data_IF_785911728599
#
_entry.id   IF_785911728599
#
_cell.length_a   1.000
_cell.length_b   1.000
_cell.length_c   1.000
_cell.angle_alpha   90.00
_cell.angle_beta   90.00
_cell.angle_gamma   90.00
#
_symmetry.space_group_name_H-M   'P 1'
#
loop_
_entity.id
_entity.type
_entity.pdbx_description
1 polymer ?
#
# COMPACT_ATOMS: atom_id res chain seq x y z
N UNK A 1 -4.28 -15.94 11.52
CA UNK A 1 -2.71 -14.60 12.09
C UNK A 1 -1.27 -15.47 11.28
N UNK A 2 -1.73 -16.97 11.42
CA UNK A 2 0.00 -17.24 10.83
C UNK A 2 -0.47 -17.51 9.49
N UNK A 3 -1.32 -17.58 8.13
CA UNK A 3 -1.36 -18.09 7.10
C UNK A 3 -1.56 -16.20 6.24
N UNK A 4 -1.94 -15.05 7.11
CA UNK A 4 -1.86 -13.66 6.73
C UNK A 4 -0.52 -13.31 6.97
N UNK A 5 0.61 -14.09 7.71
CA UNK A 5 1.90 -13.56 7.89
C UNK A 5 2.74 -14.27 6.34
N UNK A 6 2.49 -15.50 6.00
CA UNK A 6 2.77 -16.23 5.28
C UNK A 6 2.90 -15.71 3.57
N UNK A 7 1.20 -14.86 3.13
CA UNK A 7 1.28 -14.14 2.01
C UNK A 7 1.60 -12.84 2.14
N UNK A 8 2.02 -11.82 3.45
CA UNK A 8 2.84 -10.95 3.34
C UNK A 8 3.78 -10.87 3.02
N UNK A 9 4.83 -11.84 3.75
CA UNK A 9 6.25 -12.14 3.40
C UNK A 9 6.35 -12.41 1.51
N UNK A 10 5.37 -13.34 1.12
CA UNK A 10 5.72 -13.37 -0.44
C UNK A 10 5.21 -12.49 -1.20
N UNK A 11 4.34 -11.63 -0.65
CA UNK A 11 3.89 -10.68 -1.60
C UNK A 11 5.13 -9.64 -1.60
N UNK A 12 5.40 -8.97 -0.52
CA UNK A 12 6.43 -7.91 -0.18
C UNK A 12 7.84 -8.48 -0.35
N UNK A 13 8.37 -9.75 -0.49
CA UNK A 13 9.78 -10.24 -1.16
C UNK A 13 10.25 -10.11 -2.04
N UNK A 14 9.07 -9.45 -3.19
CA UNK A 14 10.13 -9.06 -4.65
C UNK A 14 11.04 -7.65 -4.35
N UNK A 15 12.14 -7.72 -4.45
CA UNK A 15 12.53 -6.35 -4.24
C UNK A 15 12.02 -5.04 -4.66
N UNK A 16 11.21 -4.74 -3.97
CA UNK A 16 10.84 -2.77 -4.26
C UNK A 16 11.96 -2.16 -4.23
N UNK A 17 13.40 -2.26 -5.09
CA UNK A 17 14.12 -1.43 -5.16
C UNK A 17 13.29 -0.08 -6.20
N UNK A 18 12.57 0.95 -5.01
CA UNK A 18 12.12 2.06 -5.37
C UNK A 18 13.02 3.36 -6.01
N UNK A 19 12.74 3.62 -7.09
CA UNK A 19 13.37 4.68 -7.79
C UNK A 19 13.86 5.90 -7.57
N UNK A 20 13.56 6.44 -6.34
CA UNK A 20 13.23 7.80 -5.78
C UNK A 20 13.41 8.43 -4.32
N UNK A 21 14.56 8.92 -4.73
CA UNK A 21 15.33 9.49 -4.00
C UNK A 21 14.33 10.32 -2.34
N UNK A 22 14.13 10.15 -1.17
CA UNK A 22 13.36 11.05 -0.63
C UNK A 22 14.55 11.36 1.10
N UNK A 23 13.96 12.68 1.41
CA UNK A 23 15.06 12.90 2.19
C UNK A 23 14.76 12.09 3.35
N UNK A 24 15.54 11.46 4.37
CA UNK A 24 15.54 10.86 5.32
C UNK A 24 16.81 9.44 5.09
N UNK A 25 17.76 10.20 5.83
CA UNK A 25 19.09 9.59 6.17
C UNK A 25 19.12 8.68 7.39
N UNK A 26 19.05 7.10 7.69
CA UNK A 26 19.15 7.02 9.00
C UNK A 26 20.48 6.22 9.16
N UNK A 27 21.41 6.58 10.14
CA UNK A 27 22.64 6.21 10.00
C UNK A 27 22.55 4.81 10.18
N UNK A 28 23.26 4.09 9.01
CA UNK A 28 23.11 2.62 8.99
C UNK A 28 24.40 1.57 9.65
N UNK A 29 25.41 2.23 9.41
CA UNK A 29 26.98 2.03 9.50
C UNK A 29 27.95 2.67 9.57
N UNK A 30 29.12 2.12 9.96
CA UNK A 30 30.70 3.07 9.81
C UNK A 30 31.40 1.72 9.34
N UNK A 31 32.05 2.16 7.49
CA UNK A 31 32.98 1.31 6.78
C UNK A 31 34.08 1.42 6.47
N UNK A 32 35.04 1.14 6.58
CA UNK A 32 36.50 1.56 5.95
C UNK A 32 36.54 2.05 4.49
N UNK A 33 36.51 3.07 4.27
CA UNK A 33 36.35 3.83 3.19
C UNK A 33 37.20 3.07 2.08
N UNK A 34 36.19 3.69 0.51
CA UNK A 34 37.07 2.85 -0.48
C UNK A 34 37.08 3.39 -1.43
N UNK A 35 37.96 3.61 -2.61
CA UNK A 35 38.21 4.39 -3.57
C UNK A 35 37.09 5.01 -4.27
N UNK A 36 36.54 6.14 -4.74
CA UNK A 36 35.29 6.36 -5.17
C UNK A 36 34.25 6.44 -4.27
N UNK A 37 34.19 6.52 -3.08
CA UNK A 37 33.18 7.08 -1.64
C UNK A 37 33.49 8.31 -1.69
N UNK A 38 32.60 9.10 -1.24
CA UNK A 38 32.50 10.42 -0.96
C UNK A 38 32.96 11.09 -0.18
N UNK A 39 34.02 12.20 0.01
CA UNK A 39 34.73 12.11 0.98
C UNK A 39 34.47 13.10 2.13
N UNK A 40 32.81 13.40 1.84
CA UNK A 40 31.87 14.34 2.65
C UNK A 40 31.70 13.86 3.71
N UNK A 41 31.85 11.84 3.41
CA UNK A 41 31.07 11.07 4.16
C UNK A 41 32.00 10.49 5.50
N UNK A 42 33.22 11.33 5.47
CA UNK A 42 33.96 10.19 6.10
C UNK A 42 34.05 10.92 7.53
N UNK A 43 33.99 9.70 8.48
CA UNK A 43 33.56 10.02 10.14
C UNK A 43 35.32 10.43 10.54
N UNK A 44 35.54 11.68 10.94
CA UNK A 44 37.15 11.45 11.11
C UNK A 44 36.58 11.48 12.53
N UNK A 45 36.00 11.39 13.24
CA UNK A 45 36.16 11.17 14.88
C UNK A 45 36.63 9.44 15.29
N UNK A 46 36.17 8.45 14.09
CA UNK A 46 36.62 6.93 13.78
C UNK A 46 37.29 7.09 13.06
N UNK A 47 38.24 7.64 11.93
CA UNK A 47 38.83 7.99 11.70
C UNK A 47 40.75 8.29 12.40
N UNK A 48 40.20 9.20 13.31
CA UNK A 48 41.05 9.66 14.15
C UNK A 48 41.70 7.92 15.47
N UNK A 49 40.69 7.39 15.98
CA UNK A 49 40.70 6.19 16.92
C UNK A 49 41.55 5.14 15.85
N UNK A 50 41.22 4.96 14.77
CA UNK A 50 41.33 3.55 13.82
C UNK A 50 42.79 3.68 12.88
N UNK A 51 43.17 5.14 12.93
CA UNK A 51 44.30 5.69 11.83
C UNK A 51 44.40 5.03 10.08
N UNK A 52 42.74 5.04 9.94
CA UNK A 52 42.63 4.81 8.66
C UNK A 52 40.62 5.27 8.21
N UNK A 53 40.53 5.39 7.37
CA UNK A 53 39.86 6.19 6.48
C UNK A 53 38.19 5.97 6.89
N UNK A 54 37.17 6.35 7.82
CA UNK A 54 36.24 5.19 7.29
C UNK A 54 35.44 6.12 7.17
N UNK A 55 34.08 5.97 6.52
CA UNK A 55 32.74 6.66 5.86
C UNK A 55 31.63 5.94 6.57
N UNK A 56 30.86 7.19 7.05
CA UNK A 56 29.15 7.18 7.65
C UNK A 56 28.45 6.81 6.50
N UNK A 57 28.17 5.19 6.45
CA UNK A 57 26.89 4.72 5.47
C UNK A 57 25.71 5.18 6.35
N UNK A 58 24.86 5.92 5.22
CA UNK A 58 23.56 6.11 5.31
C UNK A 58 22.60 5.52 4.55
N UNK A 59 21.71 4.63 5.79
CA UNK A 59 20.15 4.35 4.35
C UNK A 59 19.29 5.15 4.37
N UNK A 60 18.57 5.25 3.47
CA UNK A 60 17.34 5.92 3.35
C UNK A 60 16.14 5.47 4.18
N UNK A 61 15.64 5.61 5.62
CA UNK A 61 14.60 4.88 5.44
C UNK A 61 13.29 6.10 4.77
N UNK A 62 12.99 5.02 3.83
CA UNK A 62 11.90 5.33 2.84
C UNK A 62 10.79 4.94 3.71
N UNK A 63 9.86 6.12 4.47
CA UNK A 63 8.42 5.90 4.67
C UNK A 63 7.49 5.72 3.58
N UNK A 64 6.67 4.08 3.45
CA UNK A 64 6.72 4.40 2.19
C UNK A 64 4.37 4.62 3.04
N UNK A 65 3.47 5.17 2.14
CA UNK A 65 2.58 5.45 2.09
C UNK A 65 1.76 4.65 1.44
N UNK A 66 0.89 3.46 2.15
CA UNK A 66 0.15 2.75 1.38
C UNK A 66 -1.17 3.45 1.38
N UNK A 67 -1.95 3.01 0.06
CA UNK A 67 -3.47 3.38 0.08
C UNK A 67 -3.84 2.44 -0.52
N UNK A 68 -4.87 1.53 0.14
CA UNK A 68 -5.76 0.84 0.10
C UNK A 68 -7.38 1.27 -0.70
N UNK A 69 -7.71 0.69 -1.91
CA UNK A 69 -9.01 1.34 -2.43
C UNK A 69 -9.61 0.18 -2.42
N UNK A 70 -10.88 0.26 -1.75
CA UNK A 70 -11.10 -1.17 -1.26
C UNK A 70 -13.19 -1.26 -2.04
N UNK A 71 -13.25 -2.22 -3.10
CA UNK A 71 -14.55 -2.13 -3.31
C UNK A 71 -15.61 -2.74 -2.39
N UNK A 72 -16.65 -2.01 -1.75
CA UNK A 72 -17.52 -2.28 -1.39
C UNK A 72 -19.18 -2.96 -1.75
N UNK A 73 -18.84 -2.51 -3.00
CA UNK A 73 -20.14 -2.97 -3.92
C UNK A 73 -21.19 -4.31 -3.89
N UNK A 74 -21.86 -4.44 -4.08
CA UNK A 74 -22.85 -5.54 -4.66
C UNK A 74 -23.15 -6.38 -4.05
N UNK A 75 -23.08 -6.32 -2.89
CA UNK A 75 -23.02 -8.00 -2.09
C UNK A 75 -24.28 -8.03 -1.46
N UNK A 76 -25.01 -6.96 -1.19
CA UNK A 76 -26.44 -7.21 -0.35
C UNK A 76 -27.24 -8.31 -0.89
N UNK A 77 -27.65 -8.83 -2.32
CA UNK A 77 -28.72 -9.28 -3.18
C UNK A 77 -28.11 -10.61 -3.58
N UNK A 78 -26.83 -11.23 -3.50
CA UNK A 78 -26.68 -12.75 -4.41
C UNK A 78 -26.14 -13.56 -3.07
N UNK A 79 -26.66 -14.14 -2.28
CA UNK A 79 -26.26 -15.40 -1.66
C UNK A 79 -24.47 -15.79 -0.83
N UNK A 80 -24.26 -16.80 -0.87
CA UNK A 80 -23.14 -17.33 0.12
C UNK A 80 -21.71 -17.16 -0.75
N UNK A 81 -21.61 -16.71 -2.13
CA UNK A 81 -20.90 -16.30 -2.71
C UNK A 81 -20.41 -14.95 -2.57
N UNK A 82 -21.33 -14.11 -2.77
CA UNK A 82 -21.01 -12.68 -2.64
C UNK A 82 -20.07 -12.17 -1.55
N UNK A 83 -20.63 -12.65 -0.24
CA UNK A 83 -20.18 -13.07 1.23
C UNK A 83 -18.21 -13.29 1.14
N UNK A 84 -18.57 -14.24 0.54
CA UNK A 84 -17.11 -15.29 0.27
C UNK A 84 -16.57 -13.84 -0.07
N UNK A 85 -16.15 -13.59 -1.88
CA UNK A 85 -15.90 -12.82 -2.10
C UNK A 85 -15.56 -11.26 -1.28
N UNK A 86 -16.64 -10.52 -0.26
CA UNK A 86 -16.63 -9.62 0.39
C UNK A 86 -15.34 -10.03 1.45
N UNK A 87 -15.77 -11.21 1.65
CA UNK A 87 -14.51 -11.82 2.77
C UNK A 87 -13.36 -11.88 2.43
N UNK A 88 -13.00 -12.18 1.25
CA UNK A 88 -11.48 -12.40 0.58
C UNK A 88 -11.46 -10.96 0.00
N UNK A 89 -12.00 -10.06 -0.36
CA UNK A 89 -11.50 -8.80 -0.04
C UNK A 89 -10.63 -7.97 1.41
N UNK A 90 -11.86 -8.42 1.83
CA UNK A 90 -11.14 -7.88 3.60
C UNK A 90 -10.12 -8.42 4.04
N UNK A 91 -9.72 -9.84 3.64
CA UNK A 91 -8.23 -10.49 4.22
C UNK A 91 -7.22 -10.15 3.50
N UNK A 92 -7.55 -10.29 1.99
CA UNK A 92 -6.73 -9.65 1.39
C UNK A 92 -6.33 -7.93 1.68
N UNK A 93 -7.14 -7.16 2.07
CA UNK A 93 -6.60 -5.62 2.50
C UNK A 93 -6.32 -5.81 3.54
N UNK A 94 -6.82 -6.90 4.56
CA UNK A 94 -6.33 -6.18 5.86
C UNK A 94 -4.52 -7.41 5.97
N UNK A 95 -4.18 -8.27 5.37
CA UNK A 95 -3.00 -8.38 5.31
C UNK A 95 -1.84 -7.57 4.77
N UNK A 96 -2.27 -6.74 3.67
CA UNK A 96 -1.62 -5.58 3.02
C UNK A 96 -1.37 -4.80 4.15
N UNK A 97 -2.29 -4.46 4.90
CA UNK A 97 -2.56 -3.33 6.30
C UNK A 97 -1.33 -3.78 7.22
N UNK A 98 -1.73 -5.31 7.73
CA UNK A 98 -0.88 -5.79 8.49
C UNK A 98 0.72 -5.55 8.06
N UNK A 99 1.03 -5.59 6.85
CA UNK A 99 2.31 -5.40 6.35
C UNK A 99 3.37 -4.30 6.77
N UNK A 100 2.28 -2.99 6.98
CA UNK A 100 2.98 -1.74 6.80
C UNK A 100 3.04 -1.87 8.60
N UNK A 101 2.85 -3.04 9.26
CA UNK A 101 2.72 -1.92 10.87
C UNK A 101 4.49 -2.63 10.80
N UNK A 102 4.75 -3.81 9.97
CA UNK A 102 6.48 -4.86 9.89
C UNK A 102 7.44 -4.07 9.45
N UNK A 103 7.30 -2.91 8.30
CA UNK A 103 8.14 -2.11 8.01
C UNK A 103 7.88 -0.37 8.16
N UNK A 104 7.49 -0.31 9.28
CA UNK A 104 6.93 1.18 9.74
C UNK A 104 6.08 2.11 8.67
N UNK A 105 5.74 1.64 7.43
CA UNK A 105 4.65 2.70 6.88
C UNK A 105 3.62 3.12 6.94
N UNK A 106 2.56 3.85 6.72
CA UNK A 106 1.66 4.72 6.80
C UNK A 106 0.69 3.78 5.73
N UNK A 107 -0.58 3.79 6.15
CA UNK A 107 -1.66 3.17 5.68
C UNK A 107 -2.74 3.76 5.80
N UNK A 108 -4.03 4.11 4.52
CA UNK A 108 -5.05 4.43 4.58
C UNK A 108 -6.15 4.00 4.18
N UNK A 109 -7.36 4.15 3.89
CA UNK A 109 -7.90 3.37 2.80
C UNK A 109 -9.07 3.73 2.46
N UNK A 110 -9.71 3.59 1.04
CA UNK A 110 -10.92 4.29 0.56
C UNK A 110 -12.03 3.62 0.12
N UNK A 111 -13.09 3.26 1.43
CA UNK A 111 -14.39 2.51 0.76
C UNK A 111 -14.63 3.05 -0.32
N UNK A 112 -15.33 2.06 -1.49
CA UNK A 112 -16.13 2.43 -2.48
C UNK A 112 -16.93 1.69 -3.34
N UNK A 113 -17.86 2.75 -3.65
CA UNK A 113 -19.12 1.58 -4.50
C UNK A 113 -19.32 2.48 -5.63
N UNK A 114 -20.46 3.01 -6.28
CA UNK A 114 -20.81 3.92 -7.27
C UNK A 114 -20.51 5.34 -6.74
N UNK A 115 -20.14 5.31 -5.11
CA UNK A 115 -19.31 6.71 -4.42
C UNK A 115 -18.82 6.57 -3.76
N UNK A 116 -17.78 7.72 -3.31
CA UNK A 116 -17.16 7.29 -2.21
C UNK A 116 -17.60 7.12 -0.70
N UNK A 117 -17.82 5.65 0.34
CA UNK A 117 -18.59 5.52 0.91
C UNK A 117 -17.85 6.07 2.26
N UNK A 118 -16.11 6.16 2.44
CA UNK A 118 -15.17 6.02 3.77
C UNK A 118 -14.30 6.47 3.21
N UNK A 119 -13.42 7.41 3.70
CA UNK A 119 -11.94 7.68 3.83
C UNK A 119 -11.37 7.57 5.38
N UNK A 120 -10.84 7.03 5.16
CA UNK A 120 -9.56 6.88 6.10
C UNK A 120 -7.98 7.48 5.74
N UNK A 121 -7.42 8.69 5.71
CA UNK A 121 -6.55 9.12 5.69
C UNK A 121 -4.99 8.43 6.40
N UNK A 122 -3.73 8.18 5.59
CA UNK A 122 -3.17 7.26 5.91
C UNK A 122 -2.05 7.59 7.39
N UNK A 123 -2.26 6.72 8.50
CA UNK A 123 -0.97 7.14 9.25
C UNK A 123 -0.67 5.82 9.85
N UNK A 124 0.31 5.83 10.79
CA UNK A 124 1.15 4.54 11.06
C UNK A 124 0.47 4.52 12.40
N UNK A 125 1.07 3.32 12.55
CA UNK A 125 1.00 2.44 13.99
C UNK A 125 -0.24 1.85 13.94
N UNK A 126 0.15 0.05 14.89
CA UNK A 126 -0.78 -0.96 14.98
C UNK A 126 -2.28 -0.30 15.47
N UNK A 127 -2.31 0.47 16.13
CA UNK A 127 -3.67 0.72 16.91
C UNK A 127 -4.53 1.85 15.52
N UNK A 128 -3.88 2.20 14.37
CA UNK A 128 -4.98 2.58 13.67
C UNK A 128 -4.80 1.29 12.51
N UNK A 129 -3.94 0.73 12.38
CA UNK A 129 -4.38 -0.70 11.41
C UNK A 129 -5.46 -1.72 11.76
N UNK A 130 -5.13 -1.52 13.10
CA UNK A 130 -6.42 -2.18 14.18
C UNK A 130 -8.26 -1.95 13.67
N UNK A 131 -8.17 -0.12 13.74
CA UNK A 131 -9.26 0.52 13.77
C UNK A 131 -9.50 0.30 11.85
N UNK A 132 -8.72 0.17 10.90
CA UNK A 132 -8.82 -0.16 9.72
C UNK A 132 -9.06 -1.43 9.38
N UNK A 133 -8.83 -2.52 10.03
CA UNK A 133 -9.50 -4.02 10.00
C UNK A 133 -10.31 -4.06 10.39
N UNK A 134 -11.07 -3.16 11.75
CA UNK A 134 -12.56 -3.17 12.07
C UNK A 134 -12.92 -2.69 11.18
N UNK A 135 -12.92 -1.39 10.43
CA UNK A 135 -13.68 -1.00 9.38
C UNK A 135 -13.78 -1.96 8.14
N UNK A 136 -12.79 -2.67 7.95
CA UNK A 136 -13.37 -3.71 6.83
C UNK A 136 -13.89 -5.02 7.02
N UNK A 137 -14.07 -5.32 8.34
CA UNK A 137 -15.00 -6.23 8.61
C UNK A 137 -16.50 -6.25 8.84
N UNK A 138 -16.77 -4.72 9.76
CA UNK A 138 -17.74 -4.34 9.90
C UNK A 138 -18.79 -3.28 9.07
N UNK A 139 -18.27 -3.17 7.45
CA UNK A 139 -18.37 -2.05 7.09
C UNK A 139 -19.76 -2.25 6.21
N UNK A 140 -20.35 -1.77 6.32
CA UNK A 140 -22.01 -2.01 5.43
C UNK A 140 -22.25 -0.78 4.20
N UNK A 141 -21.80 -1.42 3.20
CA UNK A 141 -21.80 -0.51 1.63
C UNK A 141 -23.73 0.50 1.90
N UNK A 142 -23.59 1.69 1.41
CA UNK A 142 -24.74 1.94 0.86
C UNK A 142 -25.63 2.18 0.00
N UNK A 143 -24.62 1.60 -1.05
CA UNK A 143 -25.03 1.70 -2.74
C UNK A 143 -24.20 0.06 -3.12
N UNK A 144 -25.17 -0.21 -4.06
CA UNK A 144 -24.86 -1.46 -4.75
C UNK A 144 -24.12 -1.42 -6.24
N UNK A 145 -23.87 -0.30 -6.74
CA UNK A 145 -23.16 0.09 -7.94
C UNK A 145 -21.52 -0.23 -7.75
N UNK A 146 -20.98 0.27 -8.49
CA UNK A 146 -19.28 -0.06 -8.59
C UNK A 146 -19.01 1.26 -9.87
N UNK A 147 -17.99 2.72 -9.16
CA UNK A 147 -17.54 3.32 -9.94
C UNK A 147 -16.28 3.58 -9.39
N UNK A 148 -14.90 2.62 -10.50
CA UNK A 148 -13.83 2.41 -10.04
C UNK A 148 -13.33 4.08 -10.57
N UNK A 149 -14.13 4.91 -11.51
CA UNK A 149 -13.36 5.72 -12.21
C UNK A 149 -13.69 7.29 -11.19
N UNK A 150 -14.50 7.02 -10.61
CA UNK A 150 -14.81 8.14 -9.59
C UNK A 150 -13.63 7.85 -7.93
N UNK A 151 -13.48 6.50 -7.64
CA UNK A 151 -12.54 5.90 -6.88
C UNK A 151 -11.23 6.49 -7.22
N UNK A 152 -10.85 6.19 -8.10
CA UNK A 152 -9.28 6.70 -8.77
C UNK A 152 -8.99 8.42 -9.11
N UNK A 153 -10.03 8.84 -9.40
CA UNK A 153 -10.02 10.53 -9.19
C UNK A 153 -10.32 10.98 -7.92
N UNK A 154 -10.97 10.51 -7.11
CA UNK A 154 -11.21 10.96 -5.64
C UNK A 154 -9.53 10.83 -4.89
N UNK A 155 -9.46 9.50 -5.38
CA UNK A 155 -7.56 9.02 -4.74
C UNK A 155 -6.67 10.03 -5.20
N UNK A 156 -6.77 10.25 -6.46
CA UNK A 156 -5.43 11.56 -7.10
C UNK A 156 -5.53 12.72 -6.52
N UNK A 157 -7.08 12.96 -6.12
CA UNK A 157 -7.15 14.45 -5.49
C UNK A 157 -7.28 13.91 -3.93
N UNK A 158 -7.22 13.34 -3.07
CA UNK A 158 -6.97 13.25 -1.92
C UNK A 158 -5.41 13.02 -1.45
N UNK A 159 -4.80 12.58 -2.47
CA UNK A 159 -3.65 11.77 -2.29
C UNK A 159 -2.13 12.89 -2.72
N UNK A 160 -1.81 14.11 -2.07
CA UNK A 160 -0.90 14.51 -3.14
C UNK A 160 0.72 14.08 -3.22
N UNK A 161 1.08 13.60 -2.67
CA UNK A 161 2.23 13.25 -1.95
C UNK A 161 2.53 11.53 -2.97
N UNK A 162 3.40 10.85 -3.79
CA UNK A 162 3.31 9.82 -4.06
C UNK A 162 3.47 8.43 -2.87
N UNK A 163 2.94 7.66 -3.10
CA UNK A 163 2.26 6.56 -2.69
C UNK A 163 1.99 5.30 -3.14
N UNK A 164 2.00 4.53 -2.92
CA UNK A 164 1.37 3.28 -3.09
C UNK A 164 0.33 2.72 -2.89
N UNK A 165 -0.72 2.57 -4.19
CA UNK A 165 -2.04 2.39 -4.13
C UNK A 165 -2.37 1.13 -4.61
N UNK A 166 -3.16 0.44 -3.98
CA UNK A 166 -3.84 -1.40 -4.27
C UNK A 166 -5.37 -1.16 -4.14
N UNK A 167 -5.79 -1.23 -5.71
CA UNK A 167 -6.80 -1.26 -5.60
C UNK A 167 -7.49 -2.79 -5.78
N UNK A 168 -8.70 -3.02 -4.77
CA UNK A 168 -8.96 -4.28 -4.53
C UNK A 168 -10.76 -4.25 -5.28
N UNK A 169 -10.88 -4.91 -6.17
CA UNK A 169 -12.43 -5.22 -6.94
C UNK A 169 -12.36 -6.38 -7.79
N UNK A 170 -13.41 -6.90 -7.86
CA UNK A 170 -13.68 -7.75 -8.83
C UNK A 170 -13.97 -7.16 -10.23
N UNK A 171 -14.35 -5.82 -10.37
CA UNK A 171 -13.94 -4.90 -11.85
C UNK A 171 -14.58 -5.41 -12.33
N UNK A 172 -16.30 -5.92 -12.27
CA UNK A 172 -17.44 -6.59 -12.59
C UNK A 172 -18.23 -4.78 -12.56
N UNK A 173 -18.74 -4.63 -13.68
CA UNK A 173 -19.28 -2.96 -13.84
C UNK A 173 -18.18 -1.83 -14.28
N UNK A 174 -16.94 -2.25 -13.99
CA UNK A 174 -16.01 -1.18 -13.63
C UNK A 174 -15.96 0.17 -14.50
N UNK A 175 -16.96 -0.03 -16.23
CA UNK A 175 -16.67 1.32 -16.97
C UNK A 175 -15.80 1.63 -17.40
N UNK A 176 -15.48 2.95 -17.92
CA UNK A 176 -14.29 3.35 -18.66
C UNK A 176 -13.46 4.19 -17.13
N UNK A 177 -12.30 3.49 -17.19
CA UNK A 177 -11.43 3.69 -15.88
C UNK A 177 -10.45 4.38 -16.78
N UNK A 178 -9.96 4.08 -17.89
CA UNK A 178 -8.47 4.13 -18.55
C UNK A 178 -8.11 5.76 -18.09
N UNK A 179 -8.55 6.87 -18.38
CA UNK A 179 -8.17 8.22 -18.14
C UNK A 179 -8.05 8.54 -16.45
N UNK A 180 -8.64 7.90 -15.49
CA UNK A 180 -8.57 8.19 -14.01
C UNK A 180 -7.66 7.32 -13.72
N UNK A 181 -7.20 6.21 -14.14
CA UNK A 181 -5.88 5.37 -14.01
C UNK A 181 -4.36 5.68 -14.30
N UNK A 182 -4.68 6.32 -15.76
CA UNK A 182 -3.63 7.25 -16.35
C UNK A 182 -3.10 8.10 -15.34
N UNK A 183 -4.26 8.98 -14.77
CA UNK A 183 -4.15 10.46 -13.93
C UNK A 183 -3.10 9.87 -13.03
N UNK A 184 -3.66 8.56 -11.92
CA UNK A 184 -3.28 8.28 -10.94
C UNK A 184 -1.89 7.75 -10.86
N UNK A 185 -1.86 7.08 -12.09
CA UNK A 185 -0.81 5.98 -12.25
C UNK A 185 0.80 7.33 -12.52
N UNK A 186 0.00 8.28 -13.12
CA UNK A 186 1.49 9.38 -13.45
C UNK A 186 1.78 10.00 -12.11
N UNK A 187 1.27 10.02 -11.02
CA UNK A 187 1.88 10.48 -9.75
C UNK A 187 1.95 9.12 -8.44
N UNK A 188 1.44 8.41 -8.58
CA UNK A 188 1.16 6.88 -7.69
C UNK A 188 1.67 5.72 -8.34
N UNK A 189 2.08 4.95 -7.51
CA UNK A 189 2.16 3.25 -7.82
C UNK A 189 0.80 2.59 -7.69
N UNK A 190 -0.02 2.56 -8.91
CA UNK A 190 -1.07 1.95 -8.81
C UNK A 190 -1.14 0.36 -9.06
N UNK A 191 -1.22 -0.68 -8.48
CA UNK A 191 -1.54 -1.95 -8.41
C UNK A 191 -3.07 -2.62 -8.12
N UNK A 192 -2.82 -3.40 -8.77
CA UNK A 192 -4.56 -3.91 -9.71
C UNK A 192 -5.03 -5.46 -8.99
N UNK A 193 -5.98 -5.43 -7.66
CA UNK A 193 -6.17 -6.96 -7.08
C UNK A 193 -7.21 -7.16 -7.52
N UNK A 194 -7.31 -8.10 -8.84
CA UNK A 194 -8.90 -8.63 -8.98
C UNK A 194 -9.13 -10.32 -8.15
N UNK A 195 -10.24 -10.09 -7.84
CA UNK A 195 -10.86 -10.97 -6.57
C UNK A 195 -11.99 -11.69 -7.55
N UNK A 196 -12.07 -12.45 -8.12
CA UNK A 196 -12.96 -13.55 -8.78
C UNK A 196 -13.08 -14.63 -8.48
N UNK A 197 -14.37 -15.29 -8.95
CA UNK A 197 -15.02 -16.67 -8.67
C UNK A 197 -14.92 -17.44 -9.63
N UNK A 198 -14.35 -18.54 -9.79
CA UNK A 198 -13.97 -19.44 -10.67
C UNK A 198 -15.37 -20.16 -11.64
N UNK A 199 -16.71 -19.99 -10.93
CA UNK A 199 -17.89 -20.20 -11.56
C UNK A 199 -18.06 -19.55 -12.14
N UNK A 200 -18.16 -17.30 -12.12
CA UNK A 200 -18.07 -16.62 -12.68
C UNK A 200 -17.32 -16.64 -13.92
N UNK A 201 -16.33 -17.27 -14.10
CA UNK A 201 -15.45 -17.01 -15.51
C UNK A 201 -15.92 -18.33 -16.38
N UNK A 202 -16.43 -19.18 -16.20
CA UNK A 202 -17.37 -20.41 -17.00
C UNK A 202 -18.75 -20.23 -17.60
N UNK A 203 -19.40 -18.73 -17.26
CA UNK A 203 -20.22 -18.57 -18.20
C UNK A 203 -20.36 -17.64 -18.84
#
# INVERSE_FOLDING_TARGET
EIKARKLSRNIFAGEYHSQFKGRGMAFSEVREYQPGDDVRSIDWNVTARLNKPYIKVFEEERELTVMLLVDVSGSRHFGTLSQMKRDMMAEVAATLAFSTIANNDKVGVIFFSDKIEKFIPAKKGKTHVLHIIRELLSFEPTSAGTDIAQALQYFANAQKRHCTAFLISDFIGAGNMYQPLMIASNRHEVNAIQIYDRREAEL
#
